data_IF_374742512905
#
_entry.id   IF_374742512905
#
_cell.length_a   1.000
_cell.length_b   1.000
_cell.length_c   1.000
_cell.angle_alpha   90.00
_cell.angle_beta   90.00
_cell.angle_gamma   90.00
#
_symmetry.space_group_name_H-M   'P 1'
#
loop_
_entity.id
_entity.type
_entity.pdbx_description
1 polymer ?
#
# COMPACT_ATOMS: atom_id res chain seq x y z
N UNK A 1 -0.78 9.76 13.05
CA UNK A 1 -1.80 10.85 14.07
C UNK A 1 -2.91 10.63 13.81
N UNK A 2 -3.42 11.17 12.39
CA UNK A 2 -5.13 11.69 11.55
C UNK A 2 -5.62 10.08 12.05
N UNK A 3 -4.93 8.91 11.65
CA UNK A 3 -5.88 7.72 11.97
C UNK A 3 -5.58 7.39 13.36
N UNK A 4 -5.36 7.93 14.15
CA UNK A 4 -5.46 7.81 15.55
C UNK A 4 -6.15 8.87 16.32
N UNK A 5 -6.22 9.56 15.63
CA UNK A 5 -7.63 10.96 16.36
C UNK A 5 -9.22 10.01 16.50
N UNK A 6 -9.94 10.35 17.09
CA UNK A 6 -11.06 10.37 17.51
C UNK A 6 -12.17 11.55 16.66
N UNK A 7 -11.46 12.43 16.24
CA UNK A 7 -11.86 13.59 15.88
C UNK A 7 -13.23 12.74 14.17
N UNK A 8 -13.66 13.70 13.67
CA UNK A 8 -14.48 13.83 12.29
C UNK A 8 -13.61 13.79 11.14
N UNK A 9 -14.70 13.74 9.84
CA UNK A 9 -13.88 13.81 9.02
C UNK A 9 -12.47 14.91 8.81
N UNK A 10 -13.26 15.79 8.82
CA UNK A 10 -12.80 17.36 8.76
C UNK A 10 -11.90 17.40 9.49
N UNK A 11 -11.53 17.07 10.66
CA UNK A 11 -10.64 17.15 12.23
C UNK A 11 -9.32 16.62 11.25
N UNK A 12 -10.01 15.46 10.87
CA UNK A 12 -8.42 14.03 10.33
C UNK A 12 -8.10 14.48 8.96
N UNK A 13 -8.85 15.44 8.39
CA UNK A 13 -8.09 16.15 7.09
C UNK A 13 -7.09 17.05 7.20
N UNK A 14 -7.08 17.83 8.71
CA UNK A 14 -6.49 18.99 9.43
C UNK A 14 -5.51 18.89 9.53
N UNK A 15 -5.08 17.46 10.52
CA UNK A 15 -4.43 16.89 11.10
C UNK A 15 -3.41 16.37 9.82
N UNK A 16 -3.41 15.85 8.90
CA UNK A 16 -2.88 15.50 7.53
C UNK A 16 -2.22 16.81 7.08
N UNK A 17 -3.09 18.07 7.27
CA UNK A 17 -2.55 19.16 6.52
C UNK A 17 -0.76 20.14 7.53
N UNK A 18 -1.30 19.38 8.72
CA UNK A 18 -0.21 19.99 9.83
C UNK A 18 0.84 19.27 9.87
N UNK A 19 2.62 20.13 9.20
CA UNK A 19 3.13 20.10 9.15
C UNK A 19 4.43 19.15 9.65
N UNK A 20 3.68 19.63 11.63
CA UNK A 20 4.33 18.70 12.74
C UNK A 20 4.11 17.58 12.72
N UNK A 21 4.74 16.84 13.10
CA UNK A 21 4.64 14.97 13.56
C UNK A 21 4.40 14.92 15.07
N UNK A 22 3.37 14.26 15.23
CA UNK A 22 3.04 14.09 16.94
C UNK A 22 3.63 12.48 16.72
N UNK A 23 3.64 12.63 18.41
CA UNK A 23 3.50 10.79 18.94
C UNK A 23 3.54 10.03 18.46
N UNK A 24 2.55 9.77 17.86
CA UNK A 24 1.95 8.74 17.21
C UNK A 24 2.61 8.54 16.02
N UNK A 25 2.29 8.97 15.25
CA UNK A 25 3.29 9.33 13.97
C UNK A 25 4.67 8.88 14.34
N UNK A 26 5.62 9.51 14.89
CA UNK A 26 6.81 9.08 15.57
C UNK A 26 6.75 8.10 15.52
N UNK A 27 5.89 7.48 16.91
CA UNK A 27 6.14 5.74 17.18
C UNK A 27 6.05 4.60 16.16
N UNK A 28 4.97 5.06 15.58
CA UNK A 28 4.71 4.47 14.67
C UNK A 28 5.85 3.76 13.27
N UNK A 29 6.36 5.50 12.77
CA UNK A 29 7.46 5.26 12.20
C UNK A 29 8.70 4.69 12.58
N UNK A 30 8.86 4.53 13.66
CA UNK A 30 10.08 3.73 14.52
C UNK A 30 9.52 2.05 14.92
N UNK A 31 8.26 1.87 14.60
CA UNK A 31 7.84 0.56 14.91
C UNK A 31 7.75 -0.14 13.52
N UNK A 32 7.54 0.52 12.72
CA UNK A 32 7.92 -0.19 11.16
C UNK A 32 9.38 -0.30 10.80
N UNK A 33 9.77 0.55 11.35
CA UNK A 33 11.23 0.51 10.59
C UNK A 33 12.00 -1.10 11.11
N UNK A 34 12.01 -0.65 12.82
CA UNK A 34 12.33 -1.70 13.69
C UNK A 34 11.99 -3.39 12.78
N UNK A 35 10.39 -3.09 12.84
CA UNK A 35 10.21 -4.43 12.12
C UNK A 35 10.23 -4.92 10.39
N UNK A 36 10.54 -3.87 9.92
CA UNK A 36 10.74 -3.49 8.45
C UNK A 36 12.54 -4.49 8.61
N UNK A 37 13.32 -3.97 9.10
CA UNK A 37 14.59 -4.51 9.64
C UNK A 37 14.80 -5.90 10.09
N UNK A 38 13.90 -6.37 11.16
CA UNK A 38 13.64 -7.68 11.73
C UNK A 38 13.62 -8.60 10.71
N UNK A 39 12.41 -8.31 9.70
CA UNK A 39 11.83 -9.26 8.78
C UNK A 39 12.66 -9.52 7.30
N UNK A 40 13.53 -8.44 7.19
CA UNK A 40 14.71 -8.46 6.26
C UNK A 40 16.32 -9.51 6.73
N UNK A 41 16.41 -9.02 7.82
CA UNK A 41 17.51 -10.59 8.56
C UNK A 41 16.57 -11.77 8.79
N UNK A 42 15.60 -12.07 8.74
CA UNK A 42 14.84 -13.17 8.14
C UNK A 42 15.06 -14.05 6.87
N UNK A 43 14.93 -13.40 5.95
CA UNK A 43 14.79 -13.15 4.19
C UNK A 43 15.96 -14.58 3.90
N UNK A 44 15.78 -15.26 3.82
CA UNK A 44 16.64 -16.31 2.91
C UNK A 44 16.74 -15.78 1.76
N UNK A 45 17.85 -14.61 1.28
CA UNK A 45 17.84 -14.51 -0.38
C UNK A 45 18.34 -15.61 -1.22
N UNK A 46 17.29 -16.07 -2.25
CA UNK A 46 17.33 -16.67 -3.23
C UNK A 46 17.02 -15.55 -4.42
N UNK A 47 17.42 -16.26 -5.70
CA UNK A 47 16.94 -15.28 -7.32
C UNK A 47 15.20 -15.18 -6.89
N UNK A 48 14.78 -16.48 -6.78
CA UNK A 48 13.12 -17.08 -7.40
C UNK A 48 12.89 -16.11 -5.96
N UNK A 49 13.23 -15.77 -4.88
CA UNK A 49 12.63 -15.15 -3.45
C UNK A 49 12.88 -13.61 -4.00
N UNK A 50 13.75 -13.14 -4.55
CA UNK A 50 14.44 -11.92 -5.41
C UNK A 50 13.09 -11.57 -6.31
N UNK A 51 13.28 -12.40 -7.17
CA UNK A 51 11.91 -12.10 -8.42
C UNK A 51 10.78 -11.97 -7.71
N UNK A 52 9.99 -12.76 -6.64
CA UNK A 52 8.93 -12.55 -5.89
C UNK A 52 8.38 -11.36 -5.27
N UNK A 53 9.88 -11.03 -5.03
CA UNK A 53 9.96 -9.83 -4.21
C UNK A 53 10.00 -8.91 -5.04
N UNK A 54 10.64 -8.73 -5.95
CA UNK A 54 10.42 -7.32 -7.06
C UNK A 54 9.18 -7.30 -7.60
N UNK A 55 8.78 -8.37 -8.17
CA UNK A 55 6.99 -8.33 -8.80
C UNK A 55 5.99 -7.91 -7.51
N UNK A 56 6.30 -8.26 -6.54
CA UNK A 56 5.11 -7.63 -5.45
C UNK A 56 4.84 -6.42 -5.31
N UNK A 57 6.37 -5.88 -5.12
CA UNK A 57 6.65 -4.12 -4.79
C UNK A 57 6.35 -3.39 -5.97
N UNK A 58 6.18 -3.84 -7.84
CA UNK A 58 5.73 -3.78 -8.66
C UNK A 58 4.55 -3.62 -8.50
N UNK A 59 3.52 -4.64 -7.95
CA UNK A 59 2.38 -5.01 -7.29
C UNK A 59 1.74 -3.67 -6.87
N UNK A 60 2.24 -3.69 -5.51
CA UNK A 60 1.39 -2.82 -4.61
C UNK A 60 1.93 -1.44 -5.21
N UNK A 61 2.91 -1.04 -6.16
CA UNK A 61 3.04 0.49 -6.74
C UNK A 61 1.90 0.51 -7.74
N UNK A 62 1.77 -0.66 -8.55
CA UNK A 62 0.12 -0.72 -9.46
C UNK A 62 -0.83 -0.77 -8.95
N UNK A 63 -0.79 -1.74 -7.90
CA UNK A 63 -2.13 -1.02 -7.06
C UNK A 63 -2.66 0.07 -6.53
N UNK A 64 -1.75 0.70 -6.21
CA UNK A 64 -1.21 2.26 -5.28
C UNK A 64 -2.14 3.17 -6.50
N UNK A 65 -1.42 3.18 -7.56
CA UNK A 65 -1.84 3.97 -8.98
C UNK A 65 -3.06 3.84 -9.64
N UNK A 66 -3.74 2.45 -9.05
CA UNK A 66 -4.98 2.18 -9.59
C UNK A 66 -6.31 2.69 -8.74
N UNK A 67 -5.62 2.72 -7.40
CA UNK A 67 -6.73 3.24 -6.77
C UNK A 67 -6.42 4.46 -6.70
N UNK A 68 -5.82 5.82 -6.83
CA UNK A 68 -5.51 7.45 -7.18
C UNK A 68 -6.90 7.24 -8.70
N UNK A 69 -6.84 6.16 -9.27
CA UNK A 69 -7.37 6.63 -10.58
C UNK A 69 -9.20 5.97 -10.44
N UNK A 70 -9.12 4.81 -9.06
CA UNK A 70 -10.13 4.10 -9.44
C UNK A 70 -11.17 4.48 -8.06
N UNK A 71 -10.72 4.81 -6.97
CA UNK A 71 -11.66 5.95 -6.01
C UNK A 71 -11.81 6.78 -5.71
N UNK A 72 -13.24 7.15 -5.14
CA UNK A 72 -13.09 8.79 -4.45
C UNK A 72 -11.80 9.37 -3.98
N UNK A 73 -12.04 10.55 -4.95
CA UNK A 73 -10.86 11.75 -3.46
C UNK A 73 -11.79 12.20 -2.33
N UNK A 74 -10.70 12.47 -1.31
CA UNK A 74 -11.20 13.43 0.10
C UNK A 74 -11.07 14.89 0.21
N UNK A 75 -10.31 14.87 -1.19
CA UNK A 75 -9.86 16.81 -1.34
C UNK A 75 -9.94 17.32 -3.03
N UNK A 76 -10.50 18.22 -3.18
CA UNK A 76 -10.58 18.74 -5.00
C UNK A 76 -9.18 19.33 -5.02
N UNK A 77 -8.00 19.33 -4.08
CA UNK A 77 -6.92 19.96 -3.87
C UNK A 77 -5.75 19.02 -3.71
N UNK A 78 -4.19 18.92 -4.50
CA UNK A 78 -3.27 18.19 -3.79
C UNK A 78 -2.74 17.08 -4.72
N UNK A 79 -1.40 16.45 -4.75
CA UNK A 79 -0.77 15.61 -5.23
C UNK A 79 -1.83 14.84 -6.02
N UNK A 80 -2.51 14.07 -5.37
CA UNK A 80 -3.52 12.68 -5.82
C UNK A 80 -4.53 13.53 -6.70
N UNK A 81 -5.33 14.65 -6.81
CA UNK A 81 -6.00 15.01 -7.50
C UNK A 81 -5.28 15.88 -8.73
N UNK A 82 -4.24 16.27 -8.57
CA UNK A 82 -3.55 17.36 -9.61
C UNK A 82 -3.01 15.72 -10.94
N UNK A 83 -2.67 14.38 -9.73
CA UNK A 83 -2.14 13.21 -10.78
C UNK A 83 -3.65 12.69 -11.58
N UNK A 84 -4.83 12.41 -10.75
CA UNK A 84 -6.37 11.86 -11.47
C UNK A 84 -7.22 12.80 -12.15
N UNK A 85 -6.30 14.42 -12.26
CA UNK A 85 -7.41 15.24 -13.55
C UNK A 85 -6.07 15.14 -14.72
N UNK A 86 -4.96 14.90 -14.44
CA UNK A 86 -3.69 15.25 -15.52
C UNK A 86 -3.72 14.47 -16.62
N UNK A 87 -4.52 12.83 -16.37
CA UNK A 87 -4.23 12.14 -17.16
C UNK A 87 -5.69 11.12 -17.30
N UNK A 88 -6.00 10.86 -18.17
CA UNK A 88 -7.04 10.23 -18.68
C UNK A 88 -7.08 8.61 -17.83
N UNK A 89 -8.36 8.84 -16.51
CA UNK A 89 -8.61 7.83 -15.13
C UNK A 89 -8.94 6.66 -15.69
N UNK A 90 -9.79 6.80 -17.25
CA UNK A 90 -10.28 5.53 -17.73
C UNK A 90 -8.86 4.97 -18.05
N UNK A 91 -8.44 5.26 -19.10
CA UNK A 91 -7.49 4.45 -19.59
C UNK A 91 -6.35 4.26 -18.43
N UNK A 92 -5.75 5.19 -17.30
CA UNK A 92 -4.60 4.66 -16.46
C UNK A 92 -5.68 3.73 -15.68
N UNK A 93 -6.53 3.68 -15.35
CA UNK A 93 -7.35 2.26 -14.31
C UNK A 93 -7.12 1.04 -15.04
N UNK A 94 -7.71 0.67 -16.48
CA UNK A 94 -7.31 0.05 -17.71
C UNK A 94 -6.30 -0.66 -17.35
N UNK A 95 -4.98 0.18 -17.51
CA UNK A 95 -4.01 -0.17 -17.95
C UNK A 95 -3.18 -0.80 -16.37
N UNK A 96 -3.52 -0.44 -15.60
CA UNK A 96 -2.71 -0.61 -13.96
C UNK A 96 -3.59 -1.64 -13.72
N UNK A 97 -5.25 -1.96 -13.84
CA UNK A 97 -5.57 -3.19 -13.41
C UNK A 97 -5.14 -3.96 -14.40
N UNK A 98 -4.90 -4.26 -15.79
CA UNK A 98 -4.21 -4.95 -16.17
C UNK A 98 -2.90 -5.54 -16.20
N UNK A 99 -1.95 -4.44 -15.35
CA UNK A 99 -0.75 -4.81 -14.96
C UNK A 99 -0.98 -5.54 -13.56
N UNK A 100 -1.56 -4.85 -12.71
CA UNK A 100 -1.77 -5.97 -11.72
C UNK A 100 -2.47 -7.26 -11.57
N UNK A 101 -3.25 -7.23 -12.97
CA UNK A 101 -3.60 -8.86 -13.08
C UNK A 101 -2.54 -9.78 -13.76
N UNK A 102 -2.13 -9.48 -14.63
CA UNK A 102 -0.42 -10.06 -15.15
C UNK A 102 0.98 -10.12 -14.13
N UNK A 103 0.69 -8.94 -13.19
CA UNK A 103 2.36 -9.57 -12.32
C UNK A 103 1.49 -10.04 -11.11
N UNK A 104 -0.04 -10.51 -11.05
CA UNK A 104 -0.92 -11.17 -10.03
C UNK A 104 -0.62 -12.94 -10.00
N UNK A 105 -0.53 -12.79 -11.45
CA UNK A 105 -0.18 -14.32 -12.36
C UNK A 105 1.22 -14.82 -12.14
N UNK A 106 2.02 -13.95 -12.46
CA UNK A 106 3.22 -14.29 -12.34
C UNK A 106 3.54 -14.92 -11.30
N UNK A 107 3.09 -13.87 -9.84
CA UNK A 107 3.49 -13.90 -8.85
C UNK A 107 3.11 -15.30 -8.51
N UNK A 108 1.73 -15.76 -8.59
CA UNK A 108 1.00 -17.19 -8.86
C UNK A 108 2.17 -18.25 -9.30
N UNK A 109 2.51 -17.70 -10.74
CA UNK A 109 3.20 -19.01 -11.46
C UNK A 109 4.80 -19.25 -10.61
N UNK A 110 5.47 -18.45 -9.98
CA UNK A 110 6.31 -17.72 -8.95
C UNK A 110 6.43 -18.81 -7.43
N UNK A 111 5.25 -19.11 -7.02
CA UNK A 111 4.73 -19.36 -5.54
C UNK A 111 4.45 -18.37 -4.71
N UNK A 112 4.57 -16.96 -5.33
CA UNK A 112 3.98 -16.21 -4.34
C UNK A 112 2.75 -15.69 -4.38
N UNK A 113 1.98 -16.24 -4.18
CA UNK A 113 -0.09 -16.56 -4.34
C UNK A 113 -0.33 -15.74 -3.05
N UNK A 114 0.61 -16.30 -2.07
CA UNK A 114 0.17 -15.56 -0.91
C UNK A 114 0.47 -14.19 -0.64
N UNK A 115 1.56 -13.42 -0.95
CA UNK A 115 2.11 -12.10 -1.16
C UNK A 115 0.77 -10.90 -2.17
N UNK A 116 -0.09 -12.10 -3.04
CA UNK A 116 -1.12 -10.93 -3.96
C UNK A 116 -2.11 -11.44 -3.00
N UNK A 117 -2.65 -12.73 -2.17
CA UNK A 117 -3.97 -12.16 -0.94
C UNK A 117 -3.44 -10.82 -0.53
N UNK A 118 -2.51 -10.99 0.44
CA UNK A 118 -1.90 -10.03 1.20
C UNK A 118 -2.17 -8.64 0.65
N UNK A 119 -1.59 -8.10 -0.81
CA UNK A 119 -1.98 -7.03 -0.97
C UNK A 119 -3.63 -6.73 -1.63
N UNK A 120 -4.32 -7.42 -2.06
CA UNK A 120 -5.26 -7.51 -1.98
C UNK A 120 -6.45 -7.56 -0.56
N UNK A 121 -5.92 -7.68 0.50
CA UNK A 121 -6.46 -7.59 1.44
C UNK A 121 -6.03 -5.83 1.81
N UNK A 122 -4.82 -5.86 1.77
CA UNK A 122 -4.08 -4.37 2.04
C UNK A 122 -5.03 -3.56 1.45
N UNK A 123 -5.40 -4.03 -0.21
CA UNK A 123 -5.51 -2.69 -1.07
C UNK A 123 -7.18 -2.23 -0.83
N UNK A 124 -8.18 -3.98 0.17
CA UNK A 124 -9.27 -3.37 0.65
C UNK A 124 -9.43 -3.01 1.76
N UNK A 125 -8.70 -2.82 2.43
CA UNK A 125 -8.42 -2.20 4.07
C UNK A 125 -8.20 -0.18 3.45
N UNK A 126 -7.16 -0.34 2.47
CA UNK A 126 -6.80 0.86 2.41
C UNK A 126 -8.26 1.57 1.61
N UNK A 127 -8.78 1.17 0.72
CA UNK A 127 -10.24 1.50 0.68
C UNK A 127 -11.38 2.32 1.48
N UNK A 128 -11.27 1.09 2.21
CA UNK A 128 -12.41 0.87 3.64
C UNK A 128 -12.06 2.06 4.79
N UNK A 129 -10.48 2.27 5.08
CA UNK A 129 -10.03 3.25 6.02
C UNK A 129 -10.19 4.85 5.26
N UNK A 130 -9.87 5.00 4.18
CA UNK A 130 -10.29 6.11 2.93
C UNK A 130 -11.47 6.19 2.99
N UNK A 131 -12.56 5.74 2.58
CA UNK A 131 -13.57 6.20 2.64
C UNK A 131 -14.77 6.69 3.60
N UNK A 132 -13.72 5.14 4.74
CA UNK A 132 -14.86 5.63 5.87
C UNK A 132 -14.63 6.89 6.53
N UNK A 133 -13.06 6.85 7.27
CA UNK A 133 -12.60 7.88 7.52
C UNK A 133 -11.95 9.16 7.53
N UNK A 134 -11.38 9.44 5.64
CA UNK A 134 -11.35 10.44 4.86
C UNK A 134 -12.54 10.90 4.18
N UNK A 135 -13.30 10.27 3.97
CA UNK A 135 -14.24 10.20 2.95
C UNK A 135 -13.47 10.44 1.46
N UNK A 136 -12.37 9.43 1.26
CA UNK A 136 -11.73 9.48 -0.24
C UNK A 136 -10.16 9.10 0.22
N UNK A 137 -9.46 9.32 -1.29
CA UNK A 137 -7.99 8.96 -0.87
C UNK A 137 -7.69 10.43 -0.44
N UNK A 138 -5.79 10.51 -0.05
CA UNK A 138 -5.27 11.38 -0.10
C UNK A 138 -3.69 10.92 -0.53
N UNK A 139 -2.90 11.54 -1.26
CA UNK A 139 -1.63 11.06 -1.03
C UNK A 139 -0.77 10.26 -0.13
N UNK A 140 -1.15 11.18 1.23
CA UNK A 140 -0.82 11.03 2.64
C UNK A 140 -1.27 8.86 2.97
N UNK A 141 -2.18 8.95 2.28
CA UNK A 141 -2.85 7.64 2.30
C UNK A 141 -2.57 6.65 1.41
N UNK A 142 -2.09 7.03 0.59
CA UNK A 142 -1.33 6.37 -0.23
C UNK A 142 0.16 5.62 -0.04
N UNK A 143 0.74 6.75 0.26
CA UNK A 143 2.08 6.25 1.07
C UNK A 143 1.86 5.47 2.17
N UNK A 144 0.70 5.66 3.14
CA UNK A 144 0.39 4.91 4.18
C UNK A 144 0.11 3.03 3.72
N UNK A 145 -1.00 3.51 2.48
CA UNK A 145 -1.06 2.03 1.78
C UNK A 145 0.51 1.11 1.22
N UNK A 146 1.16 1.58 0.49
CA UNK A 146 2.55 1.24 -0.01
C UNK A 146 3.15 0.73 1.04
N UNK A 147 3.15 1.56 2.21
CA UNK A 147 4.44 0.54 3.62
C UNK A 147 3.59 -0.36 4.45
N UNK A 148 2.06 -0.33 3.88
CA UNK A 148 1.63 -1.49 5.13
C UNK A 148 1.49 -2.20 4.21
N UNK A 149 1.57 -2.41 2.61
CA UNK A 149 1.35 -3.34 1.87
C UNK A 149 2.75 -4.32 1.91
N UNK A 150 3.70 -3.49 1.73
CA UNK A 150 5.23 -3.88 1.89
C UNK A 150 5.73 -4.32 2.82
N UNK A 151 5.16 -4.03 4.21
CA UNK A 151 5.63 -4.58 5.73
C UNK A 151 4.84 -6.09 5.72
N UNK A 152 3.82 -5.98 5.24
CA UNK A 152 2.80 -7.40 5.67
C UNK A 152 3.02 -8.59 4.39
N UNK A 153 3.70 -8.06 2.93
CA UNK A 153 3.86 -8.79 2.22
C UNK A 153 4.78 -8.77 2.62
N UNK A 154 6.42 -8.25 2.78
CA UNK A 154 7.47 -9.06 3.83
C UNK A 154 7.42 -10.24 4.56
N UNK A 155 6.57 -9.75 5.36
CA UNK A 155 6.32 -10.56 6.56
C UNK A 155 5.49 -12.30 5.78
N UNK A 156 4.48 -12.07 5.20
CA UNK A 156 4.03 -13.10 4.38
C UNK A 156 4.93 -13.78 3.66
N UNK A 157 6.46 -12.92 3.03
CA UNK A 157 7.26 -13.70 2.40
C UNK A 157 8.28 -14.63 3.04
N UNK A 158 8.54 -13.85 4.61
CA UNK A 158 9.19 -14.76 5.78
C UNK A 158 8.55 -16.19 5.79
N UNK A 159 7.43 -15.88 6.11
CA UNK A 159 6.37 -16.72 6.29
C UNK A 159 6.13 -18.27 5.52
N UNK A 160 6.10 -17.50 3.99
CA UNK A 160 6.53 -18.72 2.97
C UNK A 160 7.87 -19.41 2.86
N UNK A 161 8.31 -19.11 2.95
CA UNK A 161 9.65 -19.75 3.00
C UNK A 161 10.13 -20.48 4.34
N UNK A 162 9.79 -19.83 5.69
CA UNK A 162 9.16 -20.73 6.90
C UNK A 162 8.71 -22.22 6.72
N UNK A 163 7.68 -21.85 5.66
CA UNK A 163 6.85 -22.99 5.52
C UNK A 163 7.29 -24.25 4.79
N UNK A 164 8.16 -23.70 3.86
CA UNK A 164 8.93 -23.77 2.59
C UNK A 164 8.00 -24.05 1.15
N UNK A 165 7.13 -23.04 1.26
CA UNK A 165 6.71 -22.49 0.06
C UNK A 165 7.55 -21.97 -1.19
N UNK A 166 8.53 -21.15 -0.65
CA UNK A 166 9.27 -20.74 -1.81
C UNK A 166 10.57 -20.43 -1.17
#
# INVERSE_FOLDING_TARGET
DALCSYGDTQKKLDILKDPHCGAFAVIRLCSYFVAYFALCCCVQFTPQVGAVWLLALVLERACSGYAVAAFPLAKNTGLAHTFATAADRTTVRRVLGCLSIVLAVALFALGGGVLVLVAGVALWRYHRVAVKQFGGITGDLAGWFLQKAELYMLAALVFCQWKGFL
#
